data_IF_050311000809
#
_entry.id   IF_050311000809
#
_cell.length_a   1.000
_cell.length_b   1.000
_cell.length_c   1.000
_cell.angle_alpha   90.00
_cell.angle_beta   90.00
_cell.angle_gamma   90.00
#
_symmetry.space_group_name_H-M   'P 1'
#
loop_
_entity.id
_entity.type
_entity.pdbx_description
1 polymer ?
#
# COMPACT_ATOMS: atom_id res chain seq x y z
N UNK A 1 -12.88 -46.16 10.86
CA UNK A 1 -11.98 -45.36 10.49
C UNK A 1 -12.28 -44.84 9.64
N UNK A 2 -13.55 -43.49 9.89
CA UNK A 2 -13.59 -42.62 8.78
C UNK A 2 -12.59 -41.95 7.84
N UNK A 3 -12.51 -41.85 6.32
CA UNK A 3 -11.49 -41.13 6.02
C UNK A 3 -11.82 -39.40 6.64
N UNK A 4 -10.71 -38.90 6.70
CA UNK A 4 -10.91 -37.69 6.72
C UNK A 4 -10.57 -36.81 5.69
N UNK A 5 -11.87 -36.39 5.36
CA UNK A 5 -11.84 -35.59 3.61
C UNK A 5 -11.05 -34.49 3.61
N UNK A 6 -10.65 -34.11 2.48
CA UNK A 6 -9.92 -33.29 1.83
C UNK A 6 -8.76 -32.74 2.25
N UNK A 7 -8.07 -32.37 1.43
CA UNK A 7 -6.92 -31.26 1.82
C UNK A 7 -7.22 -29.76 2.09
N UNK A 8 -7.24 -29.12 3.17
CA UNK A 8 -7.65 -28.02 3.90
C UNK A 8 -7.77 -26.85 2.87
N UNK A 9 -8.39 -25.81 2.82
CA UNK A 9 -8.84 -25.03 1.89
C UNK A 9 -7.62 -24.25 1.96
N UNK A 10 -6.84 -23.69 0.65
CA UNK A 10 -5.65 -23.30 0.78
C UNK A 10 -5.48 -21.51 1.27
N UNK A 11 -6.84 -20.83 1.73
CA UNK A 11 -7.19 -19.70 2.47
C UNK A 11 -7.27 -19.86 3.48
N UNK A 12 -7.80 -21.07 4.24
CA UNK A 12 -7.33 -21.80 5.70
C UNK A 12 -6.02 -22.50 6.31
N UNK A 13 -4.90 -22.36 5.36
CA UNK A 13 -3.36 -22.98 5.65
C UNK A 13 -2.15 -21.90 4.91
N UNK A 14 -1.72 -21.97 5.93
CA UNK A 14 -0.42 -21.45 6.04
C UNK A 14 1.21 -22.39 6.05
N UNK A 15 1.58 -22.64 4.99
CA UNK A 15 2.58 -23.66 5.00
C UNK A 15 3.74 -22.84 5.05
N UNK A 16 4.73 -23.52 6.06
CA UNK A 16 5.92 -22.93 6.43
C UNK A 16 7.00 -24.23 6.35
N UNK A 17 7.89 -23.43 5.69
CA UNK A 17 9.39 -24.29 5.09
C UNK A 17 10.54 -23.57 5.35
N UNK A 18 11.47 -24.67 5.93
CA UNK A 18 12.67 -23.90 6.24
C UNK A 18 13.79 -23.87 5.21
N UNK A 19 14.49 -23.41 4.69
CA UNK A 19 15.30 -22.90 3.40
C UNK A 19 16.94 -22.89 4.29
N UNK A 20 17.89 -23.69 3.70
CA UNK A 20 18.89 -23.96 3.99
C UNK A 20 19.93 -23.20 3.76
N UNK A 21 20.00 -21.40 3.61
CA UNK A 21 20.77 -20.21 2.88
C UNK A 21 21.09 -19.49 3.95
N UNK A 22 22.68 -19.15 4.15
CA UNK A 22 22.39 -18.54 5.04
C UNK A 22 21.99 -16.79 5.32
N UNK A 23 21.85 -16.30 3.91
CA UNK A 23 20.78 -15.19 3.86
C UNK A 23 19.51 -15.54 4.58
N UNK A 24 19.02 -16.29 4.43
CA UNK A 24 17.38 -16.67 5.02
C UNK A 24 18.01 -16.69 6.09
N UNK A 25 18.60 -17.72 7.06
CA UNK A 25 19.39 -17.88 8.42
C UNK A 25 19.17 -16.55 8.95
N UNK A 26 20.08 -15.62 8.69
CA UNK A 26 20.20 -14.49 8.96
C UNK A 26 19.03 -13.63 9.03
N UNK A 27 17.87 -13.83 8.00
CA UNK A 27 16.55 -12.81 7.67
C UNK A 27 15.83 -12.94 8.85
N UNK A 28 15.87 -14.37 9.05
CA UNK A 28 14.96 -15.26 10.12
C UNK A 28 15.16 -14.94 11.40
N UNK A 29 16.77 -14.83 12.10
CA UNK A 29 16.67 -14.67 13.01
C UNK A 29 17.05 -13.30 13.63
N UNK A 30 17.23 -11.91 12.52
CA UNK A 30 16.68 -10.52 12.15
C UNK A 30 15.04 -10.53 13.13
N UNK A 31 14.05 -11.49 12.35
CA UNK A 31 12.84 -10.95 11.85
C UNK A 31 12.51 -11.64 13.67
N UNK A 32 12.94 -12.85 13.83
CA UNK A 32 12.60 -13.31 15.35
C UNK A 32 13.01 -12.56 16.84
N UNK A 33 14.25 -11.89 16.20
CA UNK A 33 15.48 -11.22 17.17
C UNK A 33 13.43 -9.57 17.85
N UNK A 34 13.57 -8.88 15.95
CA UNK A 34 12.33 -7.94 16.04
C UNK A 34 11.09 -7.70 16.58
N UNK A 35 10.43 -9.62 15.98
CA UNK A 35 9.02 -9.58 16.70
C UNK A 35 9.50 -9.84 18.40
N UNK A 36 10.03 -10.15 19.05
CA UNK A 36 10.05 -10.09 20.45
C UNK A 36 10.46 -8.53 20.93
N UNK A 37 11.27 -7.72 20.58
CA UNK A 37 11.45 -6.28 20.90
C UNK A 37 10.44 -5.43 20.72
N UNK A 38 9.73 -5.76 19.40
CA UNK A 38 8.14 -5.22 19.01
C UNK A 38 7.29 -6.47 19.50
N UNK A 39 6.94 -6.59 20.25
CA UNK A 39 5.72 -7.63 20.80
C UNK A 39 4.17 -7.23 20.30
N UNK A 40 3.58 -6.12 20.16
CA UNK A 40 2.51 -5.11 19.58
C UNK A 40 2.65 -4.39 18.41
N UNK A 41 1.40 -4.58 17.84
CA UNK A 41 1.44 -3.85 16.63
C UNK A 41 0.31 -2.15 16.74
N UNK A 42 0.50 -1.38 15.62
CA UNK A 42 -0.56 -0.14 15.66
C UNK A 42 -1.06 -0.09 14.54
N UNK A 43 -1.86 -0.27 14.28
CA UNK A 43 -2.71 -0.38 12.93
C UNK A 43 -3.17 1.00 12.71
N UNK A 44 -2.68 1.61 11.15
CA UNK A 44 -3.05 3.04 10.52
C UNK A 44 -4.44 2.89 10.36
N UNK A 45 -4.81 2.05 9.61
CA UNK A 45 -5.97 1.65 8.71
C UNK A 45 -6.13 0.84 7.72
N UNK A 46 -6.73 0.77 6.92
CA UNK A 46 -7.27 0.56 5.39
C UNK A 46 -6.28 1.60 4.63
N UNK A 47 -5.52 0.43 3.47
CA UNK A 47 -4.76 1.08 2.18
C UNK A 47 -6.03 0.18 1.05
N UNK A 48 -5.81 0.73 -0.04
CA UNK A 48 -6.39 0.47 -1.29
C UNK A 48 -5.92 0.23 -2.28
N UNK A 49 -6.04 -1.25 -3.39
CA UNK A 49 -5.23 -0.95 -4.65
C UNK A 49 -5.79 -2.04 -5.69
N UNK A 50 -5.08 -1.89 -6.51
CA UNK A 50 -5.52 -2.79 -7.36
C UNK A 50 -5.05 -4.27 -8.22
N UNK A 51 -5.66 -5.49 -7.75
CA UNK A 51 -5.14 -6.82 -8.53
C UNK A 51 -5.76 -7.37 -9.34
N UNK A 52 -5.14 -8.10 -9.87
CA UNK A 52 -5.65 -8.60 -11.42
C UNK A 52 -5.65 -9.93 -11.63
N UNK A 53 -6.64 -11.00 -12.01
CA UNK A 53 -6.76 -13.08 -12.03
C UNK A 53 -6.86 -13.00 -13.37
N UNK A 54 -6.41 -13.75 -14.04
CA UNK A 54 -6.11 -14.06 -15.33
C UNK A 54 -6.84 -15.44 -15.34
N UNK A 55 -7.33 -15.97 -16.56
CA UNK A 55 -7.67 -17.07 -16.39
C UNK A 55 -6.84 -18.47 -15.85
N UNK A 56 -6.07 -18.81 -16.13
CA UNK A 56 -5.20 -19.40 -16.34
C UNK A 56 -4.62 -19.28 -14.74
N UNK A 57 -4.62 -18.34 -14.24
CA UNK A 57 -3.70 -18.03 -12.41
C UNK A 57 -4.43 -18.34 -11.50
N UNK A 58 -6.09 -18.67 -11.57
CA UNK A 58 -6.91 -19.41 -10.43
C UNK A 58 -6.70 -20.22 -9.97
N UNK A 59 -6.68 -20.27 -8.40
CA UNK A 59 -7.12 -19.29 -7.53
C UNK A 59 -5.96 -17.98 -7.40
N UNK A 60 -5.05 -17.68 -7.45
CA UNK A 60 -4.31 -16.49 -7.54
C UNK A 60 -4.59 -14.96 -8.10
N UNK A 61 -4.21 -14.26 -7.39
CA UNK A 61 -4.48 -12.96 -7.67
C UNK A 61 -2.92 -12.20 -7.69
N UNK A 62 -2.43 -11.37 -9.00
CA UNK A 62 -1.78 -10.20 -8.70
C UNK A 62 -1.76 -8.91 -9.06
N UNK A 63 -0.99 -8.18 -7.60
CA UNK A 63 -1.36 -6.53 -7.67
C UNK A 63 -0.44 -6.25 -8.41
N UNK A 64 -1.39 -4.91 -8.95
CA UNK A 64 -1.45 -4.11 -10.60
C UNK A 64 -0.03 -2.95 -10.17
N UNK A 65 -0.15 -2.82 -8.86
CA UNK A 65 0.94 -1.80 -8.15
C UNK A 65 1.27 -1.18 -6.54
N UNK A 66 1.48 -0.46 -6.14
CA UNK A 66 1.11 0.04 -4.83
C UNK A 66 -0.14 -0.68 -4.45
N UNK A 67 -0.12 -0.57 -3.16
CA UNK A 67 -1.33 -0.29 -2.19
C UNK A 67 -1.46 0.04 -1.28
N UNK A 68 -1.39 2.07 -1.39
CA UNK A 68 -1.43 2.85 -1.01
C UNK A 68 -2.23 4.07 -0.60
N UNK A 69 -3.17 3.69 -1.45
CA UNK A 69 -4.43 4.76 -1.97
C UNK A 69 -5.32 4.50 -0.54
N UNK A 70 -5.68 6.02 -0.35
CA UNK A 70 -6.80 6.21 1.41
C UNK A 70 -8.04 5.63 0.98
N UNK A 71 -8.44 5.91 -0.08
CA UNK A 71 -9.80 5.86 -0.74
C UNK A 71 -10.27 4.86 -1.80
N UNK A 72 -11.25 3.98 -1.82
CA UNK A 72 -11.57 2.92 -2.92
C UNK A 72 -11.85 3.56 -3.82
N UNK A 73 -13.04 4.70 -4.14
CA UNK A 73 -12.99 5.45 -5.64
C UNK A 73 -11.96 5.70 -5.92
N UNK A 74 -10.43 6.51 -5.38
CA UNK A 74 -9.51 6.66 -6.51
C UNK A 74 -8.81 5.34 -6.84
N UNK A 75 -8.73 4.07 -6.32
CA UNK A 75 -8.63 3.12 -6.74
C UNK A 75 -9.67 2.63 -8.36
N UNK A 76 -10.82 2.80 -7.84
CA UNK A 76 -11.85 2.38 -9.02
C UNK A 76 -11.58 3.53 -10.12
N UNK A 77 -10.93 4.38 -10.16
CA UNK A 77 -10.37 5.61 -11.48
C UNK A 77 -9.16 5.20 -11.31
N UNK A 78 -8.12 4.80 -11.02
CA UNK A 78 -7.10 4.04 -11.20
C UNK A 78 -7.63 3.09 -12.50
N UNK A 79 -8.38 2.34 -11.95
CA UNK A 79 -8.93 0.54 -12.89
C UNK A 79 -9.47 1.46 -14.02
N UNK A 80 -10.34 2.50 -13.90
CA UNK A 80 -10.85 3.22 -14.92
C UNK A 80 -9.32 3.42 -16.12
N UNK A 81 -8.76 4.54 -15.76
CA UNK A 81 -8.13 5.00 -16.56
C UNK A 81 -6.95 4.17 -17.24
N UNK A 82 -6.85 2.85 -16.40
CA UNK A 82 -5.89 1.82 -16.84
C UNK A 82 -6.70 0.98 -18.25
N UNK A 83 -7.95 0.53 -17.78
CA UNK A 83 -8.46 -0.15 -19.08
C UNK A 83 -9.24 1.12 -19.88
N UNK A 84 -9.37 2.10 -19.99
CA UNK A 84 -9.14 3.16 -20.88
C UNK A 84 -8.32 3.10 -21.83
N UNK A 85 -7.07 3.12 -21.08
CA UNK A 85 -5.73 3.74 -21.94
C UNK A 85 -5.21 2.22 -22.43
N UNK A 86 -5.49 0.71 -22.24
CA UNK A 86 -5.59 -0.50 -22.94
C UNK A 86 -6.34 -0.26 -23.56
N UNK A 87 -7.79 0.07 -23.60
CA UNK A 87 -8.72 0.16 -25.27
C UNK A 87 -7.60 1.10 -25.87
N UNK A 88 -7.44 2.10 -25.73
CA UNK A 88 -6.37 3.01 -26.55
C UNK A 88 -5.47 2.76 -27.24
N UNK A 89 -4.44 2.08 -26.86
CA UNK A 89 -2.81 1.88 -26.55
C UNK A 89 -2.40 0.75 -27.07
N UNK A 90 -3.23 -0.40 -26.65
CA UNK A 90 -3.04 -1.54 -26.20
C UNK A 90 -3.52 -2.61 -27.34
N UNK A 91 -4.74 -2.51 -28.09
CA UNK A 91 -5.22 -3.35 -28.53
C UNK A 91 -5.65 -2.72 -30.35
N UNK A 92 -5.97 -3.48 -31.24
CA UNK A 92 -6.43 -2.68 -32.19
C UNK A 92 -8.03 -4.08 -32.55
N UNK A 93 -8.40 -4.56 -31.86
CA UNK A 93 -9.53 -5.96 -32.10
C UNK A 93 -10.13 -4.87 -31.48
N UNK A 94 -11.37 -4.38 -32.34
CA UNK A 94 -13.20 -3.94 -31.74
C UNK A 94 -13.25 -4.55 -30.38
N UNK A 95 -13.26 -6.02 -30.98
CA UNK A 95 -14.23 -6.78 -29.78
C UNK A 95 -13.98 -6.64 -28.26
N UNK A 96 -11.84 -7.07 -28.18
CA UNK A 96 -11.51 -6.37 -27.02
C UNK A 96 -11.64 -4.76 -26.45
N UNK A 97 -11.43 -3.98 -27.13
CA UNK A 97 -11.69 -2.46 -26.96
C UNK A 97 -13.02 -2.51 -26.66
N UNK A 98 -14.10 -2.85 -27.07
CA UNK A 98 -15.66 -2.84 -26.73
C UNK A 98 -16.10 -3.64 -25.22
N UNK A 99 -14.89 -4.76 -25.52
CA UNK A 99 -14.63 -5.40 -23.95
C UNK A 99 -14.27 -4.57 -22.74
N UNK A 100 -13.07 -3.62 -22.90
CA UNK A 100 -12.97 -2.76 -21.82
C UNK A 100 -13.49 -1.56 -21.89
N UNK A 101 -14.16 -1.01 -23.27
CA UNK A 101 -14.50 -0.43 -22.49
C UNK A 101 -15.86 0.10 -22.09
N UNK A 102 -16.83 -1.70 -22.04
CA UNK A 102 -17.75 -1.98 -21.41
C UNK A 102 -17.78 -1.48 -19.87
N UNK A 103 -16.66 -2.08 -19.23
CA UNK A 103 -15.91 -2.44 -17.95
C UNK A 103 -15.47 -0.53 -17.50
N UNK A 104 -15.57 0.21 -18.48
CA UNK A 104 -14.91 1.23 -18.30
C UNK A 104 -16.39 1.99 -17.62
N UNK A 105 -17.32 1.89 -19.02
CA UNK A 105 -18.46 2.63 -19.04
C UNK A 105 -19.46 1.95 -17.47
N UNK A 106 -18.99 0.61 -16.86
CA UNK A 106 -19.56 1.04 -15.46
C UNK A 106 -18.90 1.45 -14.43
N UNK A 107 -17.49 1.80 -14.11
CA UNK A 107 -16.52 2.38 -13.10
C UNK A 107 -17.21 3.83 -13.37
N UNK A 108 -17.48 4.05 -14.30
CA UNK A 108 -17.69 5.72 -14.05
C UNK A 108 -19.51 5.98 -13.96
N UNK A 109 -20.28 4.79 -13.34
CA UNK A 109 -21.74 5.13 -13.43
C UNK A 109 -21.84 4.02 -12.02
N UNK A 110 -20.88 2.81 -11.24
CA UNK A 110 -21.69 2.15 -10.44
C UNK A 110 -20.30 2.11 -9.51
N UNK A 111 -20.66 1.96 -8.32
CA UNK A 111 -19.45 1.61 -7.13
C UNK A 111 -19.13 0.72 -7.22
N UNK A 112 -18.27 -0.23 -8.23
CA UNK A 112 -18.01 -1.61 -8.27
C UNK A 112 -16.49 -1.95 -8.25
N UNK A 113 -16.23 -2.74 -7.42
CA UNK A 113 -15.53 -3.21 -6.36
C UNK A 113 -14.87 -3.88 -7.66
N UNK A 114 -15.31 -5.00 -8.44
CA UNK A 114 -15.07 -5.86 -9.58
C UNK A 114 -15.53 -5.57 -10.79
N UNK A 115 -14.68 -5.17 -11.92
CA UNK A 115 -14.97 -5.84 -13.36
C UNK A 115 -13.95 -7.09 -13.96
N UNK A 116 -14.95 -7.19 -15.41
CA UNK A 116 -14.30 -8.57 -16.05
C UNK A 116 -13.65 -7.48 -17.30
N UNK A 117 -13.33 -7.85 -17.91
CA UNK A 117 -12.16 -7.47 -19.60
C UNK A 117 -11.69 -8.68 -20.13
N UNK A 118 -12.09 -8.83 -21.07
CA UNK A 118 -11.01 -9.71 -21.85
C UNK A 118 -10.33 -10.71 -21.17
N UNK A 119 -10.96 -11.36 -20.44
CA UNK A 119 -11.08 -12.74 -19.44
C UNK A 119 -9.99 -12.43 -18.39
N UNK A 120 -9.65 -11.37 -18.13
CA UNK A 120 -9.77 -10.60 -16.95
C UNK A 120 -10.24 -9.99 -16.01
N UNK A 121 -10.28 -10.88 -14.80
CA UNK A 121 -11.11 -10.03 -13.87
C UNK A 121 -10.28 -9.10 -12.66
N UNK A 122 -10.19 -7.78 -12.74
CA UNK A 122 -9.84 -7.13 -11.67
C UNK A 122 -10.17 -6.67 -10.28
N UNK A 123 -10.15 -6.26 -9.31
CA UNK A 123 -10.34 -6.04 -8.02
C UNK A 123 -9.80 -5.06 -7.53
N UNK A 124 -10.72 -4.04 -6.89
CA UNK A 124 -10.14 -3.22 -5.87
C UNK A 124 -9.93 -3.94 -4.55
N UNK A 125 -8.52 -3.96 -3.75
CA UNK A 125 -8.59 -4.99 -2.58
C UNK A 125 -8.01 -4.15 -1.99
N UNK A 126 -8.18 -4.02 -0.42
CA UNK A 126 -8.09 -4.30 0.56
C UNK A 126 -6.65 -4.49 1.56
N UNK A 127 -5.68 -4.34 2.03
CA UNK A 127 -5.15 -4.32 3.18
C UNK A 127 -5.25 -3.20 4.14
N UNK A 128 -4.60 -3.76 5.66
CA UNK A 128 -4.83 -3.01 6.34
C UNK A 128 -3.01 -3.04 7.04
N UNK A 129 -2.66 -0.99 6.86
CA UNK A 129 -1.74 -1.11 7.30
C UNK A 129 -1.08 -0.95 8.93
N UNK A 130 -0.09 -1.51 9.51
CA UNK A 130 0.20 -1.30 10.62
C UNK A 130 1.44 -1.36 10.69
N UNK A 131 2.31 -1.00 11.84
CA UNK A 131 3.78 -0.70 12.75
C UNK A 131 3.36 -1.73 13.58
N UNK A 132 5.13 -2.57 14.33
CA UNK A 132 5.12 -2.77 15.25
C UNK A 132 5.69 -1.93 16.56
N UNK A 133 5.44 -1.75 17.25
CA UNK A 133 5.75 -1.59 18.80
C UNK A 133 6.03 -1.78 19.48
N UNK A 134 7.33 -1.27 20.34
CA UNK A 134 7.73 -1.76 21.50
C UNK A 134 8.66 -0.95 22.10
N UNK A 135 7.94 -0.82 23.78
CA UNK A 135 9.31 0.19 24.49
C UNK A 135 8.63 1.76 24.31
N UNK A 136 7.22 1.86 23.82
CA UNK A 136 6.39 2.46 22.94
C UNK A 136 7.26 3.49 21.95
N UNK A 137 8.16 2.69 21.03
CA UNK A 137 8.95 3.05 19.97
C UNK A 137 8.32 1.93 18.56
N UNK A 138 8.09 2.63 17.70
CA UNK A 138 7.98 1.91 16.51
C UNK A 138 9.17 1.09 15.87
N UNK A 139 9.55 0.41 15.58
CA UNK A 139 9.97 -0.60 14.65
C UNK A 139 11.00 0.06 13.64
N UNK A 140 12.31 0.71 13.98
CA UNK A 140 12.89 1.04 12.84
C UNK A 140 12.90 0.24 11.87
N UNK A 141 13.56 0.42 10.56
CA UNK A 141 13.97 -0.23 9.40
C UNK A 141 15.45 -1.58 9.83
N UNK A 142 15.41 -2.94 9.89
CA UNK A 142 15.72 -3.95 10.10
C UNK A 142 17.24 -3.63 9.72
N UNK A 143 18.22 -4.43 9.58
CA UNK A 143 19.75 -4.69 9.02
C UNK A 143 19.69 -5.40 7.43
N UNK A 144 18.42 -6.39 7.78
CA UNK A 144 18.35 -7.32 6.98
C UNK A 144 17.46 -6.99 5.77
N UNK A 145 16.62 -5.32 6.10
CA UNK A 145 15.89 -4.83 5.05
C UNK A 145 16.85 -4.36 3.64
N UNK A 146 16.21 -4.33 2.29
CA UNK A 146 16.58 -3.98 1.07
C UNK A 146 17.17 -2.60 1.46
N UNK A 147 18.29 -1.61 1.31
CA UNK A 147 18.43 -0.50 1.14
C UNK A 147 19.30 -0.28 0.20
N UNK A 148 19.93 0.95 0.11
CA UNK A 148 20.51 1.59 -0.96
C UNK A 148 21.33 3.01 0.50
N UNK A 149 22.48 3.53 -0.68
CA UNK A 149 23.18 4.51 0.13
C UNK A 149 22.92 5.64 -0.66
N UNK A 150 21.58 5.72 -1.93
CA UNK A 150 22.11 6.96 -2.42
C UNK A 150 21.14 7.76 -2.03
N UNK A 151 21.95 9.39 -2.30
CA UNK A 151 21.32 10.50 -2.12
C UNK A 151 20.44 11.22 -3.26
N UNK A 152 20.21 10.71 -4.33
CA UNK A 152 19.51 11.09 -5.17
C UNK A 152 17.88 11.41 -5.03
N UNK A 153 17.33 12.62 -4.70
CA UNK A 153 16.26 13.27 -4.25
C UNK A 153 15.53 12.43 -5.44
N UNK A 154 15.73 12.90 -6.66
CA UNK A 154 14.80 12.46 -7.73
C UNK A 154 14.62 10.89 -8.03
N UNK A 155 15.91 9.89 -7.61
CA UNK A 155 15.63 8.56 -7.91
C UNK A 155 14.79 7.80 -7.88
N UNK A 156 14.27 7.04 -8.40
CA UNK A 156 12.59 6.10 -8.98
C UNK A 156 12.81 5.07 -7.48
N UNK A 157 11.68 5.10 -7.19
CA UNK A 157 11.19 4.51 -6.05
C UNK A 157 10.78 2.83 -6.56
N UNK A 158 11.29 2.16 -6.52
CA UNK A 158 10.56 0.99 -7.43
C UNK A 158 9.47 0.15 -6.64
N UNK A 159 8.76 0.42 -7.25
CA UNK A 159 7.21 -0.78 -7.03
C UNK A 159 7.35 -2.01 -6.53
N UNK A 160 7.39 -2.48 -5.46
CA UNK A 160 7.75 -3.32 -4.56
C UNK A 160 6.46 -4.92 -4.91
N UNK A 161 5.44 -3.93 -4.71
CA UNK A 161 4.56 -4.94 -4.79
C UNK A 161 3.56 -5.30 -6.48
N UNK A 162 3.70 -4.77 -7.31
CA UNK A 162 3.71 -4.35 -8.68
C UNK A 162 3.98 -6.02 -9.18
N UNK A 163 3.10 -6.61 -9.50
CA UNK A 163 3.56 -8.43 -9.79
C UNK A 163 3.22 -9.33 -8.96
N UNK A 164 3.59 -8.98 -7.66
CA UNK A 164 3.47 -9.41 -6.64
C UNK A 164 2.26 -10.73 -6.11
N UNK A 165 2.11 -11.77 -6.27
CA UNK A 165 1.21 -12.75 -6.51
C UNK A 165 0.49 -12.93 -5.05
N UNK A 166 -0.78 -12.85 -4.94
CA UNK A 166 -1.39 -12.87 -3.48
C UNK A 166 -1.58 -14.18 -3.23
N UNK A 167 -0.75 -15.37 -2.81
CA UNK A 167 -1.40 -16.61 -2.39
C UNK A 167 -0.86 -17.27 -1.03
N UNK A 168 -1.79 -17.49 -0.42
CA UNK A 168 -2.38 -17.58 0.86
C UNK A 168 -1.05 -18.92 1.24
N UNK A 169 -1.41 -20.11 0.22
CA UNK A 169 -1.10 -21.52 0.37
C UNK A 169 0.75 -21.46 -0.05
N UNK A 170 1.32 -20.09 -0.38
CA UNK A 170 2.52 -20.00 -0.98
C UNK A 170 3.39 -20.21 0.30
N UNK A 171 4.27 -21.45 0.41
CA UNK A 171 5.46 -21.54 1.47
C UNK A 171 5.96 -20.53 2.27
N UNK A 172 6.22 -20.13 3.12
CA UNK A 172 6.68 -18.83 3.75
C UNK A 172 7.86 -19.15 4.89
N UNK A 173 8.72 -18.40 5.36
CA UNK A 173 9.65 -18.53 6.56
C UNK A 173 8.80 -19.03 7.90
N UNK A 174 9.58 -19.13 8.69
CA UNK A 174 8.83 -19.33 10.42
C UNK A 174 8.32 -17.91 10.89
N UNK A 175 8.81 -17.22 10.74
CA UNK A 175 8.86 -16.17 11.33
C UNK A 175 8.06 -15.05 10.66
N UNK A 176 7.72 -15.46 9.04
CA UNK A 176 6.66 -14.62 8.57
C UNK A 176 5.38 -16.01 8.69
N UNK A 177 4.97 -17.24 8.66
CA UNK A 177 4.29 -18.39 9.20
C UNK A 177 3.77 -17.86 10.97
N UNK A 178 4.83 -17.60 11.90
CA UNK A 178 4.30 -16.88 12.88
C UNK A 178 3.48 -15.55 13.07
N UNK A 179 3.40 -14.73 12.21
CA UNK A 179 3.16 -13.47 12.27
C UNK A 179 1.94 -13.48 11.55
N UNK A 180 1.49 -14.50 10.25
CA UNK A 180 0.44 -14.94 9.57
C UNK A 180 -0.54 -14.97 10.86
N UNK A 181 -0.44 -16.13 11.51
CA UNK A 181 -0.89 -16.95 12.75
C UNK A 181 -1.52 -15.81 13.76
N UNK A 182 -0.24 -14.85 14.66
CA UNK A 182 -0.63 -13.82 15.09
C UNK A 182 -1.64 -12.93 14.71
N UNK A 183 -2.01 -12.75 13.57
CA UNK A 183 -2.70 -11.54 12.68
C UNK A 183 -4.02 -12.27 12.31
N UNK A 184 -4.43 -13.75 12.09
CA UNK A 184 -5.94 -14.14 11.72
C UNK A 184 -6.74 -14.08 12.31
N UNK A 185 -7.11 -13.24 13.96
CA UNK A 185 -7.84 -12.72 14.91
C UNK A 185 -7.58 -11.09 14.74
N UNK A 186 -6.73 -10.55 14.09
CA UNK A 186 -6.49 -8.94 13.94
C UNK A 186 -8.07 -8.10 13.86
N UNK A 187 -8.81 -7.79 14.37
CA UNK A 187 -9.94 -6.68 14.79
C UNK A 187 -9.58 -5.36 15.19
N UNK A 188 -10.66 -4.31 14.95
CA UNK A 188 -10.11 -3.14 15.48
C UNK A 188 -10.88 -3.27 16.45
N UNK A 189 -10.53 -3.03 17.84
CA UNK A 189 -11.02 -2.88 19.34
C UNK A 189 -11.19 -1.46 19.59
N UNK A 190 -10.48 -0.86 19.76
CA UNK A 190 -10.40 0.84 20.49
C UNK A 190 -11.22 1.56 19.71
N UNK A 191 -11.91 1.88 20.61
CA UNK A 191 -13.20 3.40 20.78
C UNK A 191 -12.75 4.20 19.75
N UNK A 192 -11.36 4.34 19.21
CA UNK A 192 -11.39 5.19 18.46
C UNK A 192 -11.96 5.07 17.41
N UNK A 193 -11.76 4.01 16.87
CA UNK A 193 -12.42 3.83 15.30
C UNK A 193 -13.92 3.98 15.53
N UNK A 194 -14.78 4.10 14.62
CA UNK A 194 -16.07 4.41 14.19
C UNK A 194 -17.01 2.69 14.83
N UNK A 195 -17.97 2.45 15.32
CA UNK A 195 -18.80 1.34 15.30
C UNK A 195 -18.68 0.18 14.13
N UNK A 196 -19.35 1.16 13.26
CA UNK A 196 -19.22 0.25 12.24
C UNK A 196 -17.81 -0.41 11.28
N UNK A 197 -16.75 0.30 11.24
CA UNK A 197 -15.76 0.32 10.86
C UNK A 197 -15.28 -1.20 11.81
N UNK A 198 -15.65 -1.12 13.27
CA UNK A 198 -15.57 -2.04 14.49
C UNK A 198 -15.76 -3.44 13.76
N UNK A 199 -17.21 -3.06 13.81
CA UNK A 199 -18.24 -4.18 13.37
C UNK A 199 -17.55 -4.92 12.01
N UNK A 200 -17.58 -4.51 10.87
CA UNK A 200 -16.87 -4.39 9.40
C UNK A 200 -15.91 -5.55 9.80
N UNK A 201 -15.04 -4.71 10.54
CA UNK A 201 -13.09 -5.55 11.05
C UNK A 201 -13.62 -6.43 11.08
N UNK A 202 -14.22 -6.85 12.64
CA UNK A 202 -15.15 -8.21 12.95
C UNK A 202 -15.04 -9.28 12.25
N UNK A 203 -16.43 -8.40 11.21
CA UNK A 203 -17.05 -9.68 10.29
C UNK A 203 -15.59 -9.82 8.96
N UNK A 204 -15.01 -9.24 9.08
CA UNK A 204 -13.49 -9.81 8.01
C UNK A 204 -13.23 -10.60 8.60
N UNK A 205 -12.75 -11.42 10.03
CA UNK A 205 -12.57 -12.21 10.68
C UNK A 205 -12.98 -13.72 9.93
N UNK A 206 -14.27 -13.95 10.28
CA UNK A 206 -14.79 -14.75 9.73
C UNK A 206 -15.09 -14.63 7.76
N UNK A 207 -15.07 -13.81 7.33
CA UNK A 207 -15.35 -13.91 5.95
C UNK A 207 -14.24 -14.18 4.91
N UNK A 208 -13.37 -13.68 5.12
CA UNK A 208 -11.81 -13.69 4.91
C UNK A 208 -11.02 -13.78 6.12
N UNK A 209 -11.07 -15.42 6.08
CA UNK A 209 -9.88 -16.04 7.65
C UNK A 209 -8.40 -15.91 6.91
N UNK A 210 -8.29 -16.06 5.81
CA UNK A 210 -6.60 -16.01 5.70
C UNK A 210 -6.15 -14.84 5.77
N UNK A 211 -4.33 -14.81 5.60
CA UNK A 211 -3.82 -13.77 5.84
C UNK A 211 -2.39 -13.84 4.77
N UNK A 212 -2.21 -12.65 4.16
CA UNK A 212 -1.03 -12.58 3.33
C UNK A 212 -0.65 -11.62 3.97
N UNK A 213 0.76 -11.21 3.84
CA UNK A 213 1.60 -10.17 4.27
C UNK A 213 2.36 -9.76 3.35
N UNK A 214 2.01 -8.34 2.65
CA UNK A 214 2.94 -7.95 1.50
C UNK A 214 4.13 -7.64 1.81
N UNK A 215 4.62 -7.14 0.92
CA UNK A 215 6.38 -6.34 0.69
C UNK A 215 6.50 -5.62 1.88
N UNK A 216 6.81 -5.41 2.72
CA UNK A 216 7.61 -4.18 3.67
C UNK A 216 7.58 -3.18 2.88
N UNK A 217 7.31 -2.10 3.59
CA UNK A 217 7.59 -0.35 2.99
C UNK A 217 8.08 0.14 4.39
N UNK A 218 8.76 1.25 4.26
CA UNK A 218 9.18 2.77 4.67
C UNK A 218 8.29 3.13 5.02
N UNK A 219 8.55 4.58 5.92
CA UNK A 219 7.72 5.85 6.11
C UNK A 219 8.34 6.43 7.01
N UNK A 220 8.02 7.45 7.22
CA UNK A 220 8.57 9.36 7.99
C UNK A 220 7.17 9.06 8.74
N UNK A 221 7.45 9.35 10.18
CA UNK A 221 6.55 9.31 11.03
C UNK A 221 7.10 10.60 11.59
N UNK A 222 6.15 11.06 12.52
CA UNK A 222 6.82 12.76 13.21
C UNK A 222 6.24 12.26 14.86
N UNK A 223 6.77 12.14 15.76
CA UNK A 223 6.47 11.74 16.95
C UNK A 223 5.96 12.46 17.50
N UNK A 224 4.71 12.51 18.17
CA UNK A 224 4.45 13.38 19.15
C UNK A 224 4.52 13.29 20.70
N UNK A 225 3.53 13.71 21.66
CA UNK A 225 3.89 13.34 22.73
C UNK A 225 3.17 11.92 23.10
N UNK A 226 2.20 11.69 22.43
CA UNK A 226 1.36 10.39 22.85
C UNK A 226 0.40 9.74 21.30
N UNK A 227 1.58 10.35 20.41
CA UNK A 227 1.22 9.73 18.97
C UNK A 227 1.79 9.49 17.76
N UNK A 228 1.77 9.46 16.90
CA UNK A 228 2.75 9.98 15.76
C UNK A 228 1.65 10.39 14.52
N UNK A 229 1.84 11.06 13.73
CA UNK A 229 1.14 11.65 12.64
C UNK A 229 2.46 11.49 11.26
N UNK A 230 1.44 11.03 10.33
CA UNK A 230 2.27 10.41 9.01
C UNK A 230 2.93 11.70 8.76
N UNK A 231 4.14 11.82 7.86
CA UNK A 231 4.67 13.06 7.26
C UNK A 231 4.85 12.45 5.75
N UNK A 232 5.39 11.35 5.52
CA UNK A 232 5.94 10.53 3.90
C UNK A 232 4.33 9.96 3.77
N UNK A 233 4.61 9.27 2.44
CA UNK A 233 4.17 8.16 1.71
C UNK A 233 4.59 6.87 1.91
N UNK A 234 4.45 5.90 1.66
CA UNK A 234 5.31 4.55 1.66
C UNK A 234 6.66 4.58 0.77
N UNK A 235 7.05 4.10 1.26
CA UNK A 235 8.41 3.72 0.02
C UNK A 235 8.95 2.63 0.23
N UNK A 236 9.59 1.95 -0.98
CA UNK A 236 9.77 0.20 -0.96
C UNK A 236 11.26 0.31 0.15
N UNK A 237 12.07 0.79 0.36
CA UNK A 237 13.27 0.96 0.70
C UNK A 237 13.36 1.92 1.60
N UNK A 238 14.08 1.96 3.40
CA UNK A 238 14.54 2.75 4.31
C UNK A 238 15.42 4.53 3.37
N UNK A 239 16.05 4.10 2.43
CA UNK A 239 16.88 5.24 2.21
C UNK A 239 16.18 5.70 1.45
N UNK A 240 14.76 5.48 0.78
CA UNK A 240 13.79 5.80 -0.15
C UNK A 240 12.83 6.76 1.13
N UNK A 241 12.46 6.62 1.80
CA UNK A 241 11.78 7.20 3.23
C UNK A 241 12.51 8.07 3.84
N UNK A 242 14.40 8.00 3.70
CA UNK A 242 15.02 9.71 4.02
C UNK A 242 15.12 10.11 3.02
N UNK A 243 15.08 9.91 1.53
CA UNK A 243 15.07 10.86 0.64
C UNK A 243 13.72 11.65 0.52
N UNK A 244 12.84 10.95 1.10
CA UNK A 244 11.33 11.58 1.20
C UNK A 244 11.25 12.74 2.31
N UNK A 245 12.08 12.11 3.31
CA UNK A 245 12.42 12.85 4.87
C UNK A 245 12.91 14.62 4.47
N UNK A 246 14.32 14.31 3.84
CA UNK A 246 15.02 15.42 2.95
C UNK A 246 14.30 16.11 2.25
N UNK A 247 13.24 15.76 1.25
CA UNK A 247 12.48 16.23 0.25
C UNK A 247 11.43 17.09 0.95
N UNK A 248 10.95 16.31 2.09
CA UNK A 248 9.78 16.91 2.73
C UNK A 248 10.20 18.26 3.58
N UNK A 249 11.50 18.39 4.39
CA UNK A 249 12.02 19.71 4.59
C UNK A 249 12.55 20.43 3.69
N UNK A 250 13.36 20.59 2.61
CA UNK A 250 13.77 21.58 1.47
C UNK A 250 12.72 21.88 0.35
N UNK A 251 12.02 20.92 -0.25
CA UNK A 251 10.83 21.09 -0.94
C UNK A 251 9.17 21.03 -0.32
N UNK A 252 8.67 21.71 0.57
CA UNK A 252 7.80 21.50 1.54
C UNK A 252 6.56 22.00 0.64
N UNK A 253 6.65 22.27 -0.98
CA UNK A 253 5.75 22.36 -2.27
C UNK A 253 6.52 21.69 -3.47
N UNK A 254 5.17 21.22 -3.98
CA UNK A 254 5.77 20.55 -5.32
C UNK A 254 6.24 21.96 -5.92
N UNK A 255 7.65 21.96 -7.01
CA UNK A 255 7.62 22.77 -7.68
C UNK A 255 6.41 22.91 -9.19
N UNK A 256 5.50 24.14 -8.45
CA UNK A 256 4.44 24.66 -9.72
C UNK A 256 4.61 24.99 -10.71
N UNK A 257 5.16 23.63 -11.80
CA UNK A 257 5.36 24.53 -12.87
C UNK A 257 5.27 26.48 -13.14
N UNK A 258 6.40 27.29 -13.55
CA UNK A 258 6.06 28.67 -13.72
C UNK A 258 5.32 29.06 -14.73
N UNK A 259 3.89 28.62 -14.98
CA UNK A 259 2.39 28.85 -15.87
C UNK A 259 2.42 30.91 -15.39
N UNK A 260 2.25 31.20 -16.49
CA UNK A 260 2.03 32.52 -16.08
C UNK A 260 0.41 32.46 -15.27
N UNK A 261 0.57 33.69 -14.44
CA UNK A 261 -1.01 33.65 -13.72
C UNK A 261 -1.57 32.79 -12.74
N UNK A 262 -0.52 32.17 -12.29
CA UNK A 262 -0.86 31.45 -10.73
C UNK A 262 -1.18 32.20 -9.99
N UNK A 263 -1.67 32.10 -8.94
CA UNK A 263 -1.87 33.32 -7.94
C UNK A 263 -1.19 32.72 -7.03
N UNK A 264 -0.36 33.61 -6.21
CA UNK A 264 0.48 33.36 -5.12
C UNK A 264 0.29 32.72 -4.53
N UNK A 265 1.07 31.71 -3.62
CA UNK A 265 0.62 30.63 -2.41
C UNK A 265 0.26 31.46 -1.32
N UNK A 266 -0.77 31.05 -0.96
CA UNK A 266 -1.98 31.53 0.52
C UNK A 266 -0.48 32.03 1.45
N UNK A 267 -0.26 33.00 2.04
CA UNK A 267 0.24 32.98 3.61
C UNK A 267 0.85 31.95 4.60
N UNK A 268 -0.50 31.34 4.21
CA UNK A 268 -0.28 30.02 5.46
C UNK A 268 0.72 28.79 4.79
N UNK A 269 0.71 28.78 3.23
CA UNK A 269 1.72 27.82 3.03
C UNK A 269 3.68 28.43 2.78
N UNK A 270 3.16 30.11 2.67
CA UNK A 270 4.67 30.71 2.81
C UNK A 270 5.87 29.84 3.83
N UNK A 271 6.45 29.49 4.01
CA UNK A 271 8.00 29.23 4.94
C UNK A 271 8.85 30.26 4.70
N UNK A 272 9.14 30.93 6.25
CA UNK A 272 10.10 32.03 6.37
C UNK A 272 10.83 31.62 5.87
N UNK A 273 12.04 31.94 5.50
CA UNK A 273 13.38 32.20 5.07
C UNK A 273 13.62 31.91 6.17
N UNK A 274 13.84 31.90 7.24
CA UNK A 274 14.69 31.11 8.75
C UNK A 274 14.10 30.07 8.97
N UNK A 275 13.16 29.67 8.51
CA UNK A 275 12.65 28.14 9.03
C UNK A 275 13.31 27.37 7.86
N UNK A 276 12.95 27.78 6.96
CA UNK A 276 13.92 27.51 5.23
C UNK A 276 15.51 27.04 5.33
N UNK A 277 16.09 27.97 6.27
CA UNK A 277 17.52 27.73 6.38
C UNK A 277 17.81 26.91 7.29
N UNK A 278 17.07 26.82 8.51
CA UNK A 278 17.13 25.91 9.93
C UNK A 278 16.59 24.21 9.32
N UNK A 279 15.86 24.05 8.49
CA UNK A 279 15.75 22.54 7.57
C UNK A 279 17.07 22.41 6.81
N UNK A 280 17.21 22.83 5.87
CA UNK A 280 18.24 22.78 4.86
C UNK A 280 19.42 22.31 5.79
N UNK A 281 20.05 23.25 6.77
CA UNK A 281 20.72 22.93 7.37
C UNK A 281 20.91 21.17 8.19
N UNK A 282 19.50 21.02 9.18
CA UNK A 282 19.18 19.83 9.54
C UNK A 282 19.49 18.66 8.16
N UNK A 283 19.07 19.19 7.54
CA UNK A 283 18.93 17.83 6.13
C UNK A 283 20.06 17.51 5.46
N UNK A 284 20.94 18.76 5.63
CA UNK A 284 22.70 18.66 5.44
C UNK A 284 23.13 17.98 6.56
N UNK A 285 22.99 17.98 7.57
CA UNK A 285 23.48 17.15 8.44
C UNK A 285 22.94 15.44 8.70
N UNK A 286 21.77 15.55 8.78
CA UNK A 286 20.88 13.94 8.30
C UNK A 286 21.76 13.48 6.94
N UNK A 287 21.56 13.87 6.14
CA UNK A 287 22.53 13.25 4.61
C UNK A 287 24.04 12.79 4.91
N UNK A 288 24.67 13.09 5.94
CA UNK A 288 26.00 13.10 6.02
C UNK A 288 26.15 12.34 7.25
N UNK A 289 25.40 11.56 7.63
CA UNK A 289 25.25 10.78 8.70
C UNK A 289 25.04 8.82 7.77
N UNK A 290 25.36 8.02 8.43
CA UNK A 290 25.26 7.39 7.53
C UNK A 290 24.25 6.20 7.82
N UNK A 291 23.16 5.95 7.66
CA UNK A 291 22.12 5.07 7.47
C UNK A 291 21.12 5.42 8.59
N UNK A 292 21.13 7.33 8.60
CA UNK A 292 20.03 7.71 9.70
C UNK A 292 18.56 7.24 10.08
N UNK A 293 17.89 7.36 10.80
CA UNK A 293 16.71 6.67 11.05
C UNK A 293 15.90 7.81 11.97
N UNK A 294 16.49 8.93 12.46
CA UNK A 294 15.89 10.18 13.44
C UNK A 294 16.73 10.87 12.92
N UNK A 295 15.87 12.17 13.19
CA UNK A 295 15.92 13.20 12.85
C UNK A 295 15.05 14.49 13.73
N UNK A 296 15.63 15.14 14.61
CA UNK A 296 15.12 16.21 15.51
C UNK A 296 15.30 17.51 15.26
N UNK A 297 14.64 18.26 14.94
CA UNK A 297 14.40 19.87 14.04
C UNK A 297 13.27 20.39 14.92
N UNK A 298 13.87 22.04 15.21
CA UNK A 298 12.62 22.88 16.12
C UNK A 298 11.82 22.03 16.52
N UNK A 299 12.05 21.20 18.17
CA UNK A 299 11.01 20.68 18.64
C UNK A 299 10.44 19.15 18.35
N UNK A 300 10.82 18.82 17.02
CA UNK A 300 9.95 17.98 16.16
C UNK A 300 10.88 16.28 15.92
N UNK A 301 10.68 15.65 16.24
CA UNK A 301 11.31 14.57 15.89
C UNK A 301 10.90 14.04 15.01
N UNK A 302 10.97 13.33 13.75
CA UNK A 302 11.14 12.59 12.51
C UNK A 302 11.90 11.16 12.78
N UNK A 303 11.00 10.10 12.35
CA UNK A 303 11.29 8.63 12.92
C UNK A 303 11.12 8.01 10.97
N UNK A 304 12.12 7.43 10.73
CA UNK A 304 12.58 5.97 9.51
C UNK A 304 11.34 5.02 10.55
N UNK A 305 10.35 4.70 9.64
CA UNK A 305 9.35 3.43 10.58
C UNK A 305 9.58 2.29 9.49
N UNK A 306 9.70 0.83 9.76
CA UNK A 306 9.23 -0.28 9.29
C UNK A 306 7.73 -0.39 9.47
N UNK A 307 6.79 -0.53 8.30
CA UNK A 307 5.27 -0.66 8.01
C UNK A 307 5.13 -1.64 7.47
N UNK A 308 4.21 -2.89 7.53
CA UNK A 308 3.55 -4.01 7.78
C UNK A 308 2.14 -3.82 6.31
N UNK A 309 1.73 -4.31 5.86
CA UNK A 309 0.49 -4.27 5.22
C UNK A 309 0.28 -6.00 5.18
N UNK A 310 -1.24 -5.78 5.83
CA UNK A 310 -2.01 -7.28 6.14
C UNK A 310 -2.88 -7.47 5.00
N UNK A 311 -3.13 -8.51 4.09
CA UNK A 311 -4.32 -8.55 3.41
C UNK A 311 -5.16 -9.93 3.74
N UNK A 312 -6.57 -9.44 3.73
CA UNK A 312 -7.44 -10.71 4.64
C UNK A 312 -7.47 -11.20 2.88
N UNK A 313 -7.95 -12.45 2.81
CA UNK A 313 -7.89 -13.56 1.96
C UNK A 313 -9.24 -14.50 2.61
N UNK A 314 -10.80 -14.53 1.96
CA UNK A 314 -11.26 -15.00 1.62
C UNK A 314 -11.72 -16.56 0.63
N UNK A 315 -12.47 -17.45 0.44
CA UNK A 315 -12.66 -18.33 -0.60
C UNK A 315 -12.66 -17.80 -2.16
N UNK A 316 -12.83 -16.08 -2.98
CA UNK A 316 -12.96 -15.96 -3.50
C UNK A 316 -11.66 -15.13 -3.70
N UNK A 317 -11.03 -15.18 -2.91
CA UNK A 317 -9.55 -14.41 -3.21
C UNK A 317 -9.63 -13.02 -2.27
N UNK A 318 -8.56 -12.31 -2.22
CA UNK A 318 -8.61 -10.69 -1.22
C UNK A 318 -9.83 -10.18 -1.02
N UNK A 319 -9.83 -9.71 0.04
CA UNK A 319 -10.84 -8.80 0.23
C UNK A 319 -11.18 -7.38 -0.26
N UNK A 320 -12.29 -7.07 -0.76
CA UNK A 320 -12.66 -6.31 -1.61
C UNK A 320 -12.91 -5.17 0.07
N UNK A 321 -12.99 -3.22 -0.82
CA UNK A 321 -13.52 -2.63 0.39
C UNK A 321 -15.02 -2.70 0.84
N UNK A 322 -15.11 -2.56 2.54
CA UNK A 322 -15.86 -2.77 2.90
C UNK A 322 -16.82 -1.60 3.13
N UNK A 323 -18.18 -2.19 3.46
CA UNK A 323 -19.44 -0.78 3.43
C UNK A 323 -19.14 -0.02 4.54
N UNK A 324 -17.98 0.15 5.10
CA UNK A 324 -17.82 1.37 6.12
C UNK A 324 -16.53 1.86 5.49
N UNK A 325 -15.97 1.41 3.95
CA UNK A 325 -14.96 2.32 3.81
C UNK A 325 -15.63 3.18 2.63
N UNK A 326 -15.69 4.58 3.42
CA UNK A 326 -16.71 5.60 2.70
C UNK A 326 -15.73 6.32 1.70
N UNK A 327 -16.16 6.67 0.43
CA UNK A 327 -15.40 7.92 -0.32
C UNK A 327 -16.26 9.10 -0.46
N UNK A 328 -15.07 10.00 -0.46
CA UNK A 328 -15.74 11.44 -0.33
C UNK A 328 -16.35 11.52 -1.77
N UNK A 329 -16.48 10.95 -2.19
CA UNK A 329 -17.04 11.30 -3.77
C UNK A 329 -17.67 9.86 -4.35
N UNK A 330 -18.27 9.90 -5.89
CA UNK A 330 -18.71 8.80 -6.51
C UNK A 330 -17.81 8.54 -7.58
N UNK A 331 -18.35 7.98 -8.58
CA UNK A 331 -18.06 7.42 -9.71
C UNK A 331 -18.60 8.61 -10.73
N UNK A 332 -17.64 8.90 -11.83
CA UNK A 332 -17.82 9.78 -12.74
C UNK A 332 -17.14 9.62 -13.75
N UNK A 333 -17.48 9.97 -15.26
CA UNK A 333 -16.73 10.31 -16.29
C UNK A 333 -15.56 10.36 -16.24
N UNK A 334 -14.41 10.11 -16.42
CA UNK A 334 -13.04 10.46 -16.22
C UNK A 334 -12.23 11.12 -17.69
N UNK A 335 -12.77 10.06 -18.83
CA UNK A 335 -12.13 10.31 -20.07
C UNK A 335 -12.91 10.21 -20.59
N UNK A 336 -12.83 11.15 -22.23
CA UNK A 336 -13.69 11.67 -23.76
C UNK A 336 -13.74 10.34 -23.87
N UNK A 337 -15.18 9.93 -24.12
CA UNK A 337 -15.81 8.85 -24.92
C UNK A 337 -14.73 8.08 -26.23
N UNK A 338 -14.91 6.62 -25.89
CA UNK A 338 -14.25 6.34 -27.16
C UNK A 338 -15.01 4.83 -27.71
N UNK A 339 -14.92 5.28 -29.35
CA UNK A 339 -16.00 3.94 -29.97
C UNK A 339 -15.46 2.53 -30.12
N UNK A 340 -15.25 1.33 -30.58
CA UNK A 340 -14.75 0.48 -30.77
C UNK A 340 -13.61 0.34 -31.84
N UNK A 341 -13.70 1.04 -32.31
CA UNK A 341 -12.65 1.28 -33.36
C UNK A 341 -11.36 2.75 -33.18
N UNK A 342 -11.61 2.87 -31.81
CA UNK A 342 -10.53 3.96 -31.23
C UNK A 342 -10.72 5.03 -31.52
N UNK A 343 -11.62 5.53 -32.15
CA UNK A 343 -11.81 6.82 -32.28
C UNK A 343 -12.15 7.52 -30.66
N UNK A 344 -11.98 8.47 -30.68
CA UNK A 344 -12.34 9.83 -29.43
C UNK A 344 -12.93 10.71 -29.99
N UNK A 345 -14.04 10.85 -29.17
CA UNK A 345 -14.92 12.24 -29.30
C UNK A 345 -14.55 13.39 -28.25
N UNK A 346 -14.14 14.15 -28.47
CA UNK A 346 -13.86 15.32 -27.43
C UNK A 346 -14.49 16.06 -27.31
N UNK A 347 -15.52 16.40 -26.42
CA UNK A 347 -16.70 17.38 -25.82
C UNK A 347 -16.54 18.50 -26.77
N UNK A 348 -17.20 18.81 -27.09
CA UNK A 348 -17.38 20.53 -27.45
C UNK A 348 -17.67 21.27 -25.76
#
# INVERSE_FOLDING_TARGET
MDDHPGKSPDHLTINVTHHDDPVFEVTEADAFASARKYPNIVVRGPLFGLAEQRRGDRPRWRLMGELDSGFPQMVRDELNSHLWFKAKDETDDPAERRSLLAAVARLETEKVDEVSACGVRYRVVRADEFARIGDERLEPPRATDPDDDSWDLDAPDPCRTKGFVVDHAAAVGLSEGIGRAELLQLAYTAERFPADVRADSQRAVTTHPGVVLLPTTFRVVQRKEVSWSMVTAQHSTPQGARRALVDHLIRPFPKLPDLPDMPELPAWMKVDEKEAAVNERAAKKFMARRRPNELFVRGKRFEVVRVERMMRIGPDGPETPRPSDVDEYGPSQMHPPMDEHGNITYGT
#
